data_IF_587570127762
#
_entry.id   IF_587570127762
#
_cell.length_a   1.000
_cell.length_b   1.000
_cell.length_c   1.000
_cell.angle_alpha   90.00
_cell.angle_beta   90.00
_cell.angle_gamma   90.00
#
_symmetry.space_group_name_H-M   'P 1'
#
loop_
_entity.id
_entity.type
_entity.pdbx_description
1 polymer ?
#
# COMPACT_ATOMS: atom_id res chain seq x y z
N UNK A 1 -41.51 25.33 -1.28
CA UNK A 1 -41.85 23.52 -0.91
C UNK A 1 -43.65 23.94 -0.52
N UNK A 2 -44.65 23.44 -1.05
CA UNK A 2 -45.84 23.40 -0.78
C UNK A 2 -46.07 22.17 0.26
N UNK A 3 -46.54 22.52 1.73
CA UNK A 3 -47.08 21.62 2.67
C UNK A 3 -47.80 20.23 1.99
N UNK A 4 -48.41 20.75 1.10
CA UNK A 4 -49.34 19.65 0.35
C UNK A 4 -48.30 18.51 -0.36
N UNK A 5 -47.41 18.91 -1.22
CA UNK A 5 -46.33 18.20 -2.14
C UNK A 5 -45.88 17.04 -1.09
N UNK A 6 -45.18 17.39 0.01
CA UNK A 6 -44.29 16.76 1.00
C UNK A 6 -45.34 15.53 1.82
N UNK A 7 -46.45 16.32 1.89
CA UNK A 7 -47.66 15.69 2.72
C UNK A 7 -47.89 14.08 1.79
N UNK A 8 -48.02 14.59 0.45
CA UNK A 8 -48.42 13.74 -0.40
C UNK A 8 -47.51 12.32 -1.53
N UNK A 9 -46.07 12.75 -0.79
CA UNK A 9 -44.81 12.21 -1.15
C UNK A 9 -44.96 11.35 0.11
N UNK A 10 -44.74 11.60 1.26
CA UNK A 10 -44.68 11.02 2.55
C UNK A 10 -45.94 9.56 2.40
N UNK A 11 -47.27 10.27 1.97
CA UNK A 11 -48.15 9.49 1.71
C UNK A 11 -48.05 7.84 1.02
N UNK A 12 -46.96 8.71 0.01
CA UNK A 12 -46.95 7.24 -1.19
C UNK A 12 -45.70 6.68 -0.44
N UNK A 13 -44.88 7.29 0.24
CA UNK A 13 -43.76 6.51 1.25
C UNK A 13 -43.95 5.36 1.77
N UNK A 14 -45.38 5.65 2.70
CA UNK A 14 -46.26 5.12 3.50
C UNK A 14 -46.94 3.63 3.03
N UNK A 15 -47.44 3.77 2.11
CA UNK A 15 -47.79 2.66 1.31
C UNK A 15 -47.23 1.91 0.43
N UNK A 16 -46.35 1.96 0.22
CA UNK A 16 -45.61 1.19 -1.11
C UNK A 16 -43.94 0.97 -0.40
N UNK A 17 -43.67 -0.52 -0.25
CA UNK A 17 -42.09 -0.70 0.14
C UNK A 17 -41.80 -1.02 -1.15
N UNK A 18 -41.32 0.04 -2.29
CA UNK A 18 -41.07 0.70 -3.31
C UNK A 18 -39.27 1.48 -3.25
N UNK A 19 -38.51 0.90 -3.57
CA UNK A 19 -37.18 1.40 -3.59
C UNK A 19 -36.79 3.00 -4.40
N UNK A 20 -38.02 2.82 -5.34
CA UNK A 20 -38.35 4.17 -5.68
C UNK A 20 -38.24 5.01 -5.23
N UNK A 21 -38.87 5.19 -4.06
CA UNK A 21 -39.71 6.30 -2.99
C UNK A 21 -38.98 7.06 -1.91
N UNK A 22 -37.50 6.26 -1.75
CA UNK A 22 -36.47 7.23 -1.39
C UNK A 22 -35.83 8.06 -2.34
N UNK A 23 -35.78 7.68 -3.96
CA UNK A 23 -35.02 8.63 -4.52
C UNK A 23 -35.96 9.36 -5.22
N UNK A 24 -37.64 9.46 -5.09
CA UNK A 24 -38.56 10.53 -5.75
C UNK A 24 -38.07 11.44 -4.26
N UNK A 25 -38.09 10.81 -3.18
CA UNK A 25 -38.16 11.74 -1.67
C UNK A 25 -37.11 12.88 -1.93
N UNK A 26 -35.75 12.25 -2.38
CA UNK A 26 -34.53 13.00 -2.28
C UNK A 26 -34.52 13.65 -3.59
N UNK A 27 -35.11 13.24 -4.73
CA UNK A 27 -35.15 14.56 -5.58
C UNK A 27 -35.88 15.61 -5.07
N UNK A 28 -37.31 15.57 -4.97
CA UNK A 28 -37.82 16.48 -3.68
C UNK A 28 -37.29 17.61 -2.61
N UNK A 29 -36.74 16.72 -2.29
CA UNK A 29 -35.57 17.52 -0.97
C UNK A 29 -34.35 17.96 -1.58
N UNK A 30 -33.76 17.58 -2.76
CA UNK A 30 -32.73 18.30 -3.02
C UNK A 30 -33.04 19.28 -4.24
N UNK A 31 -34.46 19.22 -5.29
CA UNK A 31 -35.04 20.31 -5.73
C UNK A 31 -35.55 21.51 -4.84
N UNK A 32 -36.03 21.31 -3.69
CA UNK A 32 -36.40 22.38 -3.06
C UNK A 32 -35.43 23.08 -2.42
N UNK A 33 -34.05 22.69 -1.85
CA UNK A 33 -32.89 23.45 -1.19
C UNK A 33 -32.45 24.04 -2.37
N UNK A 34 -31.85 23.15 -3.69
CA UNK A 34 -32.05 24.12 -4.81
C UNK A 34 -32.73 25.53 -5.31
N UNK A 35 -34.66 24.82 -4.77
CA UNK A 35 -34.97 26.34 -5.24
C UNK A 35 -35.23 27.41 -4.32
N UNK A 36 -34.98 26.91 -3.34
CA UNK A 36 -34.84 27.68 -1.78
C UNK A 36 -33.14 28.76 -2.23
N UNK A 37 -32.01 28.14 -2.25
CA UNK A 37 -31.15 29.08 -3.01
C UNK A 37 -30.95 29.77 -3.85
N UNK A 38 -31.95 29.46 -4.70
CA UNK A 38 -32.39 30.30 -5.89
C UNK A 38 -32.81 31.29 -5.59
N UNK A 39 -34.07 31.06 -4.80
CA UNK A 39 -34.90 32.20 -4.57
C UNK A 39 -33.90 33.52 -3.52
N UNK A 40 -33.20 32.82 -2.89
CA UNK A 40 -32.27 34.18 -2.23
C UNK A 40 -31.34 34.64 -3.00
N UNK A 41 -30.56 33.76 -3.83
CA UNK A 41 -30.17 34.95 -4.84
C UNK A 41 -30.94 35.50 -5.89
N UNK A 42 -32.46 35.13 -6.15
CA UNK A 42 -32.86 36.55 -6.48
C UNK A 42 -33.34 37.28 -5.78
N UNK A 43 -33.47 37.57 -4.72
CA UNK A 43 -33.94 38.44 -3.45
C UNK A 43 -35.42 38.52 -3.29
N UNK A 44 -36.00 37.28 -4.30
CA UNK A 44 -37.48 36.72 -3.82
C UNK A 44 -37.82 35.29 -4.56
N UNK A 45 -38.56 35.14 -3.48
CA UNK A 45 -39.45 33.81 -4.08
C UNK A 45 -39.83 33.41 -5.71
N UNK A 46 -40.22 32.30 -5.92
CA UNK A 46 -40.35 32.24 -7.74
C UNK A 46 -42.02 32.85 -7.68
N UNK A 47 -41.75 33.42 -8.73
CA UNK A 47 -43.49 34.21 -9.17
C UNK A 47 -43.85 35.74 -7.82
N UNK A 48 -42.89 35.44 -7.09
CA UNK A 48 -43.28 36.49 -6.05
C UNK A 48 -43.01 37.89 -6.85
N UNK A 49 -44.17 38.95 -6.19
CA UNK A 49 -43.13 40.52 -6.66
C UNK A 49 -42.65 41.08 -5.71
N UNK A 50 -41.62 41.46 -5.92
CA UNK A 50 -40.70 41.93 -4.64
C UNK A 50 -39.75 43.49 -4.90
N UNK A 51 -40.10 44.49 -4.30
CA UNK A 51 -38.95 45.44 -4.62
C UNK A 51 -37.31 45.03 -4.34
N UNK A 52 -37.22 44.05 -3.56
CA UNK A 52 -35.84 43.29 -3.47
C UNK A 52 -35.48 42.62 -4.20
N UNK A 53 -36.20 42.31 -5.08
CA UNK A 53 -35.65 41.52 -6.31
C UNK A 53 -34.84 41.72 -7.39
N UNK A 54 -33.51 41.49 -7.15
CA UNK A 54 -32.39 41.16 -8.04
C UNK A 54 -31.96 40.46 -9.19
N UNK A 55 -32.90 39.15 -9.18
CA UNK A 55 -32.96 38.50 -10.55
C UNK A 55 -34.22 37.68 -10.69
N UNK A 56 -34.49 37.05 -11.73
CA UNK A 56 -35.32 35.96 -11.75
C UNK A 56 -35.03 34.58 -12.39
N UNK A 57 -36.11 33.82 -11.99
CA UNK A 57 -35.52 32.07 -12.62
C UNK A 57 -35.98 32.11 -14.38
N UNK A 58 -35.21 31.32 -14.85
CA UNK A 58 -35.19 31.69 -16.53
C UNK A 58 -35.38 29.63 -16.74
N UNK A 59 -36.25 29.20 -16.23
CA UNK A 59 -36.79 27.65 -16.13
C UNK A 59 -35.55 26.70 -15.41
N UNK A 60 -35.64 25.52 -15.89
CA UNK A 60 -34.82 24.39 -15.27
C UNK A 60 -34.12 23.57 -16.45
N UNK A 61 -32.72 23.74 -15.96
CA UNK A 61 -32.03 22.37 -17.04
C UNK A 61 -31.76 21.06 -16.04
N UNK A 62 -32.40 19.73 -17.15
CA UNK A 62 -32.29 18.57 -16.04
C UNK A 62 -31.08 18.23 -15.93
N UNK A 63 -30.38 17.45 -14.84
CA UNK A 63 -29.14 16.89 -14.68
C UNK A 63 -28.81 15.75 -14.49
N UNK A 64 -28.40 14.73 -14.66
CA UNK A 64 -28.78 13.17 -13.40
C UNK A 64 -27.59 13.52 -12.85
N UNK A 65 -27.77 13.02 -11.44
CA UNK A 65 -27.15 12.76 -10.31
C UNK A 65 -27.24 11.14 -10.25
N UNK A 66 -25.79 10.48 -10.05
CA UNK A 66 -25.69 9.11 -9.76
C UNK A 66 -25.58 9.15 -8.31
N UNK A 67 -26.48 8.33 -7.45
CA UNK A 67 -26.50 8.17 -6.20
C UNK A 67 -26.36 7.20 -5.52
N UNK A 68 -26.30 6.53 -4.14
CA UNK A 68 -26.31 5.43 -3.91
C UNK A 68 -27.39 4.75 -4.05
N UNK A 69 -28.73 5.55 -3.91
CA UNK A 69 -30.32 5.17 -3.83
C UNK A 69 -30.45 5.06 -5.52
N UNK A 70 -29.51 5.26 -6.51
CA UNK A 70 -30.18 5.46 -7.69
C UNK A 70 -29.25 6.83 -8.85
N UNK A 71 -30.08 6.93 -9.93
CA UNK A 71 -29.83 7.82 -11.14
C UNK A 71 -31.61 8.89 -10.83
N UNK A 72 -31.00 10.15 -10.01
CA UNK A 72 -31.64 10.85 -9.42
C UNK A 72 -31.48 12.03 -11.24
N UNK A 73 -32.67 12.43 -11.90
CA UNK A 73 -32.73 12.99 -12.63
C UNK A 73 -33.78 14.71 -12.02
N UNK A 74 -32.55 15.48 -12.01
CA UNK A 74 -32.41 16.72 -11.31
C UNK A 74 -33.05 17.75 -12.45
N UNK A 75 -33.72 18.72 -11.87
CA UNK A 75 -34.16 20.05 -12.55
C UNK A 75 -33.50 21.11 -11.80
N UNK A 76 -32.42 21.47 -12.31
CA UNK A 76 -31.33 22.47 -11.90
C UNK A 76 -31.90 23.88 -12.26
N UNK A 77 -32.50 24.62 -11.11
CA UNK A 77 -32.47 26.22 -11.62
C UNK A 77 -31.53 26.61 -12.59
N UNK A 78 -32.49 27.57 -13.20
CA UNK A 78 -31.37 28.53 -14.16
C UNK A 78 -32.13 29.98 -13.83
N UNK A 79 -30.92 30.78 -13.80
CA UNK A 79 -30.71 32.09 -13.95
C UNK A 79 -31.34 32.90 -15.24
N UNK A 80 -32.03 34.36 -15.34
CA UNK A 80 -31.86 34.88 -16.40
C UNK A 80 -30.61 35.75 -16.60
N UNK A 81 -30.13 36.25 -15.41
CA UNK A 81 -28.70 36.51 -15.44
C UNK A 81 -28.12 35.86 -14.54
N UNK A 82 -26.57 35.72 -14.93
CA UNK A 82 -25.48 34.77 -14.54
C UNK A 82 -25.80 33.17 -14.70
N UNK A 83 -25.14 32.41 -13.84
CA UNK A 83 -25.15 30.98 -14.00
C UNK A 83 -25.37 30.94 -12.31
N UNK A 84 -26.64 29.79 -12.09
CA UNK A 84 -26.68 28.70 -10.67
C UNK A 84 -25.98 27.39 -11.28
N UNK A 85 -25.54 26.96 -9.80
CA UNK A 85 -24.70 25.69 -9.84
C UNK A 85 -24.69 25.58 -8.58
N UNK A 86 -25.75 23.85 -7.64
CA UNK A 86 -25.21 24.17 -6.42
C UNK A 86 -23.75 22.97 -6.02
N UNK A 87 -22.96 23.92 -6.20
CA UNK A 87 -21.46 23.25 -6.04
C UNK A 87 -21.45 22.00 -4.35
N UNK A 88 -22.38 22.34 -3.43
CA UNK A 88 -22.55 21.62 -2.33
C UNK A 88 -23.20 20.22 -2.65
N UNK A 89 -23.88 19.92 -3.81
CA UNK A 89 -24.35 19.11 -4.46
C UNK A 89 -23.53 18.37 -5.45
N UNK A 90 -23.42 18.72 -6.24
CA UNK A 90 -22.70 18.77 -8.19
C UNK A 90 -20.67 18.75 -7.68
N UNK A 91 -20.55 18.29 -8.81
CA UNK A 91 -19.44 18.45 -9.71
C UNK A 91 -19.43 19.18 -10.72
N UNK A 92 -18.81 19.66 -11.19
CA UNK A 92 -18.75 20.63 -12.39
C UNK A 92 -18.08 19.47 -13.02
N UNK A 93 -18.79 19.00 -14.62
CA UNK A 93 -18.73 17.86 -15.02
C UNK A 93 -18.79 16.57 -14.64
N UNK A 94 -19.20 16.30 -13.04
CA UNK A 94 -19.13 15.36 -12.45
C UNK A 94 -20.66 14.63 -12.63
N UNK A 95 -21.32 13.34 -12.35
CA UNK A 95 -22.69 12.48 -12.59
C UNK A 95 -23.33 12.36 -11.10
N UNK A 96 -21.63 11.51 -10.44
CA UNK A 96 -21.77 10.91 -9.25
C UNK A 96 -21.73 11.82 -7.78
N UNK A 97 -22.27 11.43 -7.38
CA UNK A 97 -22.11 12.03 -6.05
C UNK A 97 -20.86 11.35 -5.34
N UNK A 98 -20.32 12.20 -4.82
CA UNK A 98 -19.00 12.21 -3.55
C UNK A 98 -18.83 10.55 -2.97
N UNK A 99 -20.05 10.58 -2.12
CA UNK A 99 -20.09 9.36 -1.14
C UNK A 99 -20.31 8.16 -1.93
N UNK A 100 -21.06 7.76 -3.03
CA UNK A 100 -20.93 7.41 -4.39
C UNK A 100 -19.20 6.81 -5.03
N UNK A 101 -18.86 7.64 -5.44
CA UNK A 101 -16.86 8.09 -5.70
C UNK A 101 -16.23 7.40 -4.60
N UNK A 102 -16.75 7.52 -3.46
CA UNK A 102 -15.66 7.00 -2.29
C UNK A 102 -16.12 5.52 -2.21
N UNK A 103 -17.01 4.84 -2.23
CA UNK A 103 -17.40 3.56 -1.96
C UNK A 103 -16.96 2.80 -3.76
N UNK A 104 -16.73 3.65 -4.34
CA UNK A 104 -16.43 3.00 -5.66
C UNK A 104 -14.33 2.93 -5.87
N UNK A 105 -13.94 4.24 -4.96
CA UNK A 105 -12.65 3.92 -5.25
C UNK A 105 -12.19 2.47 -4.07
N UNK A 106 -13.03 2.67 -2.70
CA UNK A 106 -12.87 1.47 -1.89
C UNK A 106 -12.89 0.27 -2.78
N UNK A 107 -13.81 0.12 -3.55
CA UNK A 107 -13.81 -1.07 -4.17
C UNK A 107 -12.40 -1.49 -4.79
N UNK A 108 -12.19 -0.37 -5.60
CA UNK A 108 -11.07 -0.70 -6.16
C UNK A 108 -9.83 -0.93 -5.71
N UNK A 109 -10.12 -0.53 -4.56
CA UNK A 109 -8.49 -0.44 -3.43
C UNK A 109 -8.71 -2.09 -3.03
N UNK A 110 -9.87 -2.39 -2.79
CA UNK A 110 -10.06 -4.13 -2.13
C UNK A 110 -10.40 -4.79 -3.01
N UNK A 111 -9.76 -4.41 -4.56
CA UNK A 111 -9.62 -5.61 -5.61
C UNK A 111 -10.55 -5.93 -6.14
N UNK A 112 -12.23 -4.96 -6.13
CA UNK A 112 -13.26 -5.69 -6.98
C UNK A 112 -13.45 -5.13 -7.83
N UNK A 113 -13.52 -6.22 -9.33
CA UNK A 113 -13.47 -6.09 -10.37
C UNK A 113 -14.49 -4.51 -10.79
N UNK A 114 -14.08 -4.25 -11.81
CA UNK A 114 -14.67 -3.25 -13.10
C UNK A 114 -16.28 -3.78 -12.96
N UNK A 115 -16.22 -4.89 -13.55
CA UNK A 115 -17.48 -5.83 -13.63
C UNK A 115 -18.23 -5.82 -12.49
N UNK A 116 -17.43 -6.65 -11.24
CA UNK A 116 -18.47 -6.66 -10.25
C UNK A 116 -18.69 -5.52 -9.43
N UNK A 117 -18.31 -4.26 -9.88
CA UNK A 117 -18.05 -2.56 -9.33
C UNK A 117 -19.33 -2.42 -10.02
N UNK A 118 -19.43 -2.48 -11.50
CA UNK A 118 -20.69 -2.14 -12.40
C UNK A 118 -22.08 -2.95 -12.09
N UNK A 119 -22.13 -4.00 -11.79
CA UNK A 119 -22.98 -4.91 -10.77
C UNK A 119 -23.72 -4.33 -9.51
N UNK A 120 -22.77 -4.17 -8.66
CA UNK A 120 -22.94 -3.24 -7.86
C UNK A 120 -23.90 -2.02 -8.00
N UNK A 121 -23.76 -1.44 -8.92
CA UNK A 121 -23.51 0.05 -9.03
C UNK A 121 -25.52 -0.03 -9.76
N UNK A 122 -25.04 -1.22 -11.25
CA UNK A 122 -26.75 -1.17 -10.86
C UNK A 122 -27.75 -1.75 -10.23
N UNK A 123 -27.40 -2.85 -9.11
CA UNK A 123 -28.40 -2.97 -7.88
C UNK A 123 -28.66 -1.88 -6.95
N UNK A 124 -28.02 -0.56 -7.43
CA UNK A 124 -28.32 0.50 -7.04
C UNK A 124 -29.10 1.29 -7.60
N UNK A 125 -29.25 0.61 -8.80
CA UNK A 125 -30.11 1.60 -10.00
C UNK A 125 -29.95 2.59 -10.74
N UNK A 126 -28.45 2.09 -10.76
CA UNK A 126 -27.22 3.30 -11.78
C UNK A 126 -27.43 2.58 -13.35
N UNK A 127 -27.40 3.47 -14.21
CA UNK A 127 -27.24 2.68 -15.47
C UNK A 127 -26.27 1.87 -15.92
N UNK A 128 -25.41 1.71 -15.08
CA UNK A 128 -24.42 1.17 -15.40
C UNK A 128 -22.98 1.84 -14.71
N UNK A 129 -21.58 1.34 -14.69
CA UNK A 129 -20.65 2.22 -14.64
C UNK A 129 -19.56 1.85 -15.82
N UNK A 130 -18.83 1.98 -16.70
CA UNK A 130 -18.06 2.05 -17.43
C UNK A 130 -16.86 1.52 -16.59
N UNK A 131 -15.88 0.84 -16.62
CA UNK A 131 -14.41 0.76 -16.38
C UNK A 131 -13.47 2.15 -16.46
N UNK A 132 -13.59 2.68 -17.71
CA UNK A 132 -13.18 3.74 -17.86
C UNK A 132 -13.69 5.09 -17.08
N UNK A 133 -14.75 4.89 -16.68
CA UNK A 133 -15.18 5.75 -15.39
C UNK A 133 -15.13 5.48 -13.66
N UNK A 134 -14.91 4.35 -13.56
CA UNK A 134 -14.45 3.75 -12.47
C UNK A 134 -13.09 4.17 -12.55
N UNK A 135 -11.88 3.61 -13.58
CA UNK A 135 -10.61 4.53 -13.32
C UNK A 135 -10.18 5.55 -13.18
N UNK A 136 -11.67 7.02 -13.99
CA UNK A 136 -11.33 8.92 -13.77
C UNK A 136 -11.74 8.54 -11.78
N UNK A 137 -12.98 7.61 -11.49
CA UNK A 137 -13.41 7.86 -10.26
C UNK A 137 -12.16 7.64 -9.33
N UNK A 138 -11.33 6.51 -9.37
CA UNK A 138 -10.14 6.09 -8.96
C UNK A 138 -8.98 7.12 -8.52
N UNK A 139 -9.06 7.95 -9.79
CA UNK A 139 -7.86 8.89 -9.43
C UNK A 139 -8.07 9.95 -8.99
N UNK A 140 -9.08 10.10 -7.68
CA UNK A 140 -9.19 10.61 -6.45
C UNK A 140 -8.12 10.07 -5.66
N UNK A 141 -7.74 9.02 -5.59
CA UNK A 141 -7.06 8.33 -4.42
C UNK A 141 -5.41 8.59 -5.26
N UNK A 142 -4.94 9.48 -6.00
CA UNK A 142 -3.90 9.92 -6.93
C UNK A 142 -2.92 10.81 -5.75
N UNK A 143 -3.86 12.38 -4.94
CA UNK A 143 -3.48 13.02 -4.42
C UNK A 143 -2.84 12.15 -2.71
N UNK A 144 -3.60 11.37 -2.56
CA UNK A 144 -3.90 10.32 -1.40
C UNK A 144 -2.00 9.07 -1.49
N UNK A 145 -2.06 8.49 -2.25
CA UNK A 145 -1.00 8.09 -2.77
C UNK A 145 0.12 8.78 -2.66
N UNK A 146 -0.19 10.06 -3.42
CA UNK A 146 0.90 11.05 -3.58
C UNK A 146 1.48 11.65 -2.58
N UNK A 147 1.13 11.61 -1.75
CA UNK A 147 1.38 12.18 -0.11
C UNK A 147 1.62 11.36 0.50
N UNK A 148 1.27 10.04 0.32
CA UNK A 148 1.90 9.24 1.35
C UNK A 148 3.15 8.67 0.87
N UNK A 149 3.50 8.81 -0.40
CA UNK A 149 5.03 8.63 -1.33
C UNK A 149 5.94 9.44 -0.46
N UNK A 150 5.59 10.51 -1.00
CA UNK A 150 6.28 11.74 -0.58
C UNK A 150 6.82 12.50 0.73
N UNK A 151 5.65 11.61 1.76
CA UNK A 151 6.11 11.76 3.30
C UNK A 151 7.65 11.99 3.55
N UNK A 152 7.85 12.74 4.69
CA UNK A 152 8.83 13.07 5.32
C UNK A 152 9.12 11.40 5.63
N UNK A 153 10.23 11.22 6.34
CA UNK A 153 10.85 9.92 7.13
C UNK A 153 11.76 10.50 8.26
N UNK A 154 10.94 11.39 8.59
CA UNK A 154 11.67 11.97 10.08
C UNK A 154 11.32 11.59 11.45
N UNK A 155 10.49 10.39 11.39
CA UNK A 155 10.01 9.44 12.76
C UNK A 155 11.40 8.45 13.46
N UNK A 156 12.93 9.33 13.02
CA UNK A 156 13.52 8.70 13.73
C UNK A 156 14.70 8.07 13.05
N UNK A 157 15.37 6.62 13.44
CA UNK A 157 16.40 5.62 12.50
C UNK A 157 15.33 4.13 12.74
N UNK A 158 15.74 4.30 11.61
CA UNK A 158 15.29 2.30 10.87
C UNK A 158 16.42 1.52 11.00
N UNK A 159 16.37 0.92 12.02
CA UNK A 159 17.51 -0.19 12.10
C UNK A 159 17.73 -1.13 10.82
N UNK A 160 16.46 -1.58 10.78
CA UNK A 160 16.24 -2.80 9.97
C UNK A 160 15.16 -2.52 8.41
N UNK A 161 15.51 -2.90 7.34
CA UNK A 161 14.74 -2.27 6.19
C UNK A 161 14.58 -3.68 5.05
N UNK A 162 13.29 -4.27 4.92
CA UNK A 162 13.18 -4.93 3.77
C UNK A 162 13.06 -3.95 2.73
N UNK A 163 13.74 -4.59 1.42
CA UNK A 163 13.37 -4.36 -0.42
C UNK A 163 12.89 -5.51 -0.77
N UNK A 164 12.00 -5.05 -1.27
CA UNK A 164 11.34 -6.93 -2.42
C UNK A 164 10.95 -5.74 -3.92
N UNK A 165 10.51 -6.67 -5.02
CA UNK A 165 10.32 -6.39 -5.95
C UNK A 165 9.47 -7.22 -6.46
N UNK A 166 8.06 -7.12 -7.16
CA UNK A 166 6.95 -7.14 -8.10
C UNK A 166 7.20 -6.82 -9.16
N UNK A 167 6.80 -8.32 -10.19
CA UNK A 167 6.61 -7.77 -11.70
C UNK A 167 4.87 -7.79 -11.67
N UNK A 168 4.30 -6.70 -12.37
CA UNK A 168 3.36 -6.18 -12.56
C UNK A 168 3.32 -5.97 -14.39
N UNK A 169 2.05 -7.00 -15.35
CA UNK A 169 1.95 -6.22 -16.26
C UNK A 169 1.14 -4.96 -16.85
N UNK A 170 2.00 -4.49 -17.57
CA UNK A 170 1.06 -3.02 -17.91
C UNK A 170 1.45 -2.61 -19.46
N UNK A 171 0.20 -2.02 -20.00
CA UNK A 171 0.39 -1.70 -21.22
C UNK A 171 0.93 -0.31 -21.45
N UNK A 172 1.88 -0.57 -22.40
CA UNK A 172 3.05 0.81 -22.72
C UNK A 172 2.61 0.88 -24.11
N UNK A 173 3.02 2.00 -24.70
CA UNK A 173 3.02 2.03 -26.28
C UNK A 173 2.31 1.05 -27.46
N UNK A 174 0.96 0.78 -26.58
CA UNK A 174 0.22 -0.22 -27.13
C UNK A 174 0.84 -1.74 -27.02
N UNK A 175 1.67 -2.22 -26.75
CA UNK A 175 1.98 -3.35 -26.05
C UNK A 175 1.74 -3.89 -24.86
N UNK A 176 2.02 -4.88 -24.10
CA UNK A 176 1.69 -5.81 -22.96
C UNK A 176 3.22 -6.00 -22.58
N UNK A 177 3.83 -5.21 -21.42
CA UNK A 177 5.05 -5.37 -20.91
C UNK A 177 5.24 -5.56 -19.48
N UNK A 178 6.29 -6.08 -18.58
CA UNK A 178 6.15 -6.45 -17.08
C UNK A 178 6.46 -4.71 -17.04
N UNK A 179 6.59 -4.18 -15.93
CA UNK A 179 7.16 -3.52 -14.97
C UNK A 179 7.63 -3.87 -13.42
N UNK A 180 8.32 -3.50 -13.09
CA UNK A 180 8.97 -3.92 -11.64
C UNK A 180 8.56 -2.52 -10.50
N UNK A 181 7.73 -3.18 -9.73
CA UNK A 181 7.14 -2.76 -8.60
C UNK A 181 8.22 -2.53 -7.48
N UNK A 182 9.09 -1.95 -7.11
CA UNK A 182 9.99 -1.99 -6.03
C UNK A 182 9.43 -1.22 -4.27
N UNK A 183 9.28 -2.14 -3.41
CA UNK A 183 8.69 -1.69 -2.26
C UNK A 183 9.90 -1.76 -1.05
N UNK A 184 10.22 -0.28 -0.23
CA UNK A 184 10.28 -1.01 0.97
C UNK A 184 9.75 -0.31 2.58
N UNK A 185 10.08 -1.33 3.42
CA UNK A 185 9.38 -1.66 4.57
C UNK A 185 10.49 -1.41 5.44
N UNK A 186 10.30 -1.05 6.74
CA UNK A 186 11.27 -0.57 7.83
C UNK A 186 10.99 -1.74 9.26
N UNK A 187 11.86 -1.41 9.76
CA UNK A 187 11.21 -0.93 11.52
C UNK A 187 11.76 0.17 11.99
N UNK A 188 11.31 1.22 12.67
CA UNK A 188 11.55 2.06 13.28
C UNK A 188 12.23 2.27 14.50
N UNK A 189 12.67 3.36 15.24
CA UNK A 189 13.26 3.12 16.88
C UNK A 189 12.10 2.61 17.97
N UNK A 190 10.93 3.18 17.32
CA UNK A 190 9.91 2.52 18.58
C UNK A 190 9.78 1.45 18.08
N UNK A 191 10.31 0.74 17.32
CA UNK A 191 10.12 -1.16 17.23
C UNK A 191 8.60 -0.73 16.37
N UNK A 192 7.87 0.17 15.33
CA UNK A 192 6.94 -0.29 14.79
C UNK A 192 7.30 -0.64 13.23
N UNK A 193 6.48 -1.62 12.40
CA UNK A 193 6.61 -1.87 11.19
C UNK A 193 6.18 -0.02 10.46
N UNK A 194 7.00 -0.25 9.37
CA UNK A 194 6.41 0.94 8.29
C UNK A 194 6.94 0.66 7.04
N UNK A 195 6.14 1.40 6.07
CA UNK A 195 6.21 0.95 4.25
C UNK A 195 6.93 2.45 4.12
N UNK A 196 8.24 2.48 3.85
CA UNK A 196 9.06 3.32 3.64
C UNK A 196 8.53 4.14 2.15
N UNK A 197 8.35 3.43 0.68
CA UNK A 197 7.72 4.00 0.11
C UNK A 197 7.76 2.62 -1.15
N UNK A 198 7.41 3.36 -1.89
CA UNK A 198 7.05 2.26 -3.68
C UNK A 198 6.93 3.41 -4.50
N UNK A 199 8.04 2.76 -5.84
CA UNK A 199 8.34 3.31 -7.12
C UNK A 199 8.32 1.89 -7.94
N UNK A 200 7.62 2.11 -9.41
CA UNK A 200 8.11 2.06 -10.64
C UNK A 200 9.26 1.84 -11.11
N UNK A 201 9.78 0.89 -11.63
CA UNK A 201 10.47 1.23 -13.22
C UNK A 201 10.33 0.14 -14.39
N UNK A 202 10.96 0.51 -15.03
CA UNK A 202 10.89 -0.57 -16.40
C UNK A 202 11.10 -2.15 -16.44
N UNK A 203 12.59 -2.19 -15.92
CA UNK A 203 13.63 -3.70 -15.30
C UNK A 203 13.98 -3.19 -13.89
N UNK A 204 14.47 -4.51 -13.13
CA UNK A 204 14.63 -4.35 -12.03
C UNK A 204 16.30 -4.16 -12.35
N UNK A 205 17.00 -3.10 -12.25
CA UNK A 205 18.44 -2.55 -12.35
C UNK A 205 18.76 -2.15 -11.48
N UNK A 206 20.19 -2.15 -11.00
CA UNK A 206 20.64 -1.32 -10.32
C UNK A 206 20.78 -0.18 -9.98
N UNK A 207 20.50 0.32 -11.44
CA UNK A 207 20.22 2.06 -11.61
C UNK A 207 19.01 2.47 -10.59
N UNK A 208 17.96 1.87 -11.11
CA UNK A 208 16.57 1.78 -10.11
C UNK A 208 16.37 1.52 -8.67
N UNK A 209 17.52 0.61 -8.19
CA UNK A 209 17.61 0.52 -7.27
C UNK A 209 18.32 1.19 -6.43
N UNK A 210 19.22 2.39 -7.32
CA UNK A 210 19.97 3.28 -6.79
C UNK A 210 19.01 4.53 -6.52
N UNK A 211 18.45 5.02 -7.35
CA UNK A 211 17.65 5.93 -7.42
C UNK A 211 16.47 6.03 -6.36
N UNK A 212 15.91 4.62 -6.11
CA UNK A 212 14.53 4.62 -5.02
C UNK A 212 15.25 4.56 -3.87
N UNK A 213 16.47 4.24 -3.40
CA UNK A 213 17.31 4.37 -2.36
C UNK A 213 17.56 6.00 -2.07
N UNK A 214 18.24 6.57 -2.85
CA UNK A 214 18.58 8.06 -2.82
C UNK A 214 17.05 8.65 -2.29
N UNK A 215 16.17 8.23 -2.87
CA UNK A 215 14.75 8.72 -2.70
C UNK A 215 14.43 8.72 -1.38
N UNK A 216 14.83 7.69 -0.70
CA UNK A 216 14.20 7.50 0.58
C UNK A 216 14.93 8.44 1.56
N UNK A 217 16.45 7.83 1.16
CA UNK A 217 17.54 8.71 2.14
C UNK A 217 17.01 10.38 1.87
N UNK A 218 17.04 10.89 0.64
CA UNK A 218 16.34 12.58 0.40
C UNK A 218 15.27 12.87 1.52
N UNK A 219 14.08 11.70 1.88
CA UNK A 219 13.09 12.12 2.63
C UNK A 219 13.08 11.58 4.09
N UNK A 220 14.70 11.49 4.74
CA UNK A 220 15.15 11.17 5.45
C UNK A 220 14.99 9.59 6.50
N UNK A 221 15.17 8.68 5.10
CA UNK A 221 15.48 7.92 6.07
C UNK A 221 17.15 7.53 6.36
N UNK A 222 17.34 6.95 7.47
CA UNK A 222 18.83 7.11 8.28
C UNK A 222 18.59 5.94 9.05
N UNK A 223 19.93 5.80 9.70
CA UNK A 223 20.45 4.59 11.19
C UNK A 223 20.14 3.14 10.35
N UNK A 224 20.11 2.73 8.96
CA UNK A 224 19.71 1.55 8.52
C UNK A 224 20.93 1.06 9.31
N UNK A 225 21.24 -0.48 9.56
CA UNK A 225 22.09 -1.56 10.35
C UNK A 225 22.01 -2.33 9.57
N UNK A 226 20.43 -3.31 9.22
CA UNK A 226 20.52 -4.22 8.41
C UNK A 226 19.95 -4.24 7.51
N UNK A 227 20.03 -4.38 5.91
CA UNK A 227 18.75 -4.58 5.12
C UNK A 227 18.60 -6.08 4.59
N UNK A 228 17.58 -6.41 4.55
CA UNK A 228 17.18 -7.67 3.99
C UNK A 228 16.26 -7.75 2.97
N UNK A 229 16.90 -8.25 1.84
CA UNK A 229 16.65 -8.34 0.55
C UNK A 229 17.04 -10.13 -0.32
N UNK A 230 16.08 -10.14 -1.21
CA UNK A 230 16.69 -11.27 -2.50
C UNK A 230 18.00 -11.34 -2.90
N UNK A 231 19.03 -12.21 -3.06
CA UNK A 231 20.09 -12.15 -4.26
C UNK A 231 19.70 -11.47 -5.29
N UNK A 232 20.15 -10.19 -5.48
CA UNK A 232 20.48 -8.85 -7.15
C UNK A 232 21.21 -8.21 -6.78
N UNK A 233 21.94 -8.45 -7.73
CA UNK A 233 23.62 -7.86 -8.03
C UNK A 233 23.53 -6.58 -8.11
N UNK A 234 22.36 -5.80 -8.90
CA UNK A 234 22.39 -4.66 -8.99
C UNK A 234 22.20 -3.86 -7.63
N UNK A 235 21.12 -4.98 -6.70
CA UNK A 235 20.67 -4.67 -5.56
C UNK A 235 21.52 -3.83 -4.34
N UNK A 236 22.61 -5.25 -4.07
CA UNK A 236 23.20 -5.43 -3.31
C UNK A 236 24.59 -3.84 -3.58
N UNK A 237 24.94 -3.80 -5.16
CA UNK A 237 25.63 -2.53 -5.60
C UNK A 237 25.03 -1.31 -4.61
N UNK A 238 23.76 -1.39 -4.94
CA UNK A 238 22.67 -0.19 -4.87
C UNK A 238 22.63 0.57 -2.90
N UNK A 239 22.40 -0.83 -2.41
CA UNK A 239 22.46 -0.81 -1.03
C UNK A 239 24.06 -0.22 -0.41
N UNK A 240 25.45 -1.09 -1.14
CA UNK A 240 26.44 -0.66 -0.66
C UNK A 240 26.58 1.27 -1.31
N UNK A 241 26.09 1.47 -2.28
CA UNK A 241 26.41 2.52 -2.52
C UNK A 241 25.76 3.78 -1.52
N UNK A 242 24.46 3.40 -1.70
CA UNK A 242 23.22 4.36 -1.14
C UNK A 242 23.57 4.15 0.71
N UNK A 243 23.93 3.14 1.31
CA UNK A 243 23.42 3.03 3.36
C UNK A 243 24.75 2.21 3.32
N UNK A 244 25.62 3.51 3.42
CA UNK A 244 26.97 2.54 3.84
C UNK A 244 26.95 2.03 5.40
N UNK A 245 27.63 1.24 5.75
CA UNK A 245 27.80 0.72 6.60
C UNK A 245 26.39 -0.27 7.25
N UNK A 246 25.53 -0.42 6.60
CA UNK A 246 24.57 -1.36 6.56
C UNK A 246 25.07 -2.61 6.20
N UNK A 247 25.01 -3.64 7.22
CA UNK A 247 24.74 -5.05 6.65
C UNK A 247 23.73 -5.31 5.57
N UNK A 248 24.28 -6.15 4.83
CA UNK A 248 23.28 -7.00 3.90
C UNK A 248 22.97 -8.54 4.57
N UNK A 249 21.28 -8.79 4.14
CA UNK A 249 21.55 -10.15 4.98
C UNK A 249 20.45 -10.36 3.74
N UNK A 250 20.56 -11.95 2.81
CA UNK A 250 20.28 -12.30 2.21
C UNK A 250 18.88 -13.09 2.87
N UNK A 251 17.88 -12.96 2.20
CA UNK A 251 17.02 -13.98 2.56
C UNK A 251 17.12 -15.14 2.25
N UNK A 252 16.39 -15.66 3.71
CA UNK A 252 16.69 -17.17 4.54
C UNK A 252 15.73 -18.10 3.33
N UNK A 253 15.16 -17.76 2.66
CA UNK A 253 13.60 -18.38 2.10
C UNK A 253 14.39 -18.86 0.65
N UNK A 254 14.74 -17.51 -0.04
CA UNK A 254 14.71 -17.53 -1.21
C UNK A 254 16.03 -18.15 -1.59
N UNK A 255 16.83 -18.07 -1.06
CA UNK A 255 18.40 -18.77 -0.68
C UNK A 255 18.17 -20.16 -0.42
N UNK A 256 17.05 -20.60 0.53
CA UNK A 256 16.90 -22.44 0.53
C UNK A 256 16.35 -23.10 -0.92
N UNK A 257 15.15 -22.14 -1.35
CA UNK A 257 14.56 -22.44 -2.50
C UNK A 257 15.91 -23.01 -3.55
N UNK A 258 16.40 -22.01 -4.34
CA UNK A 258 17.79 -21.83 -4.83
C UNK A 258 18.49 -23.19 -4.66
N UNK A 259 19.10 -23.10 -3.17
CA UNK A 259 19.53 -24.28 -3.52
C UNK A 259 19.43 -25.82 -3.21
N UNK A 260 18.09 -26.23 -2.93
CA UNK A 260 17.38 -27.25 -3.03
C UNK A 260 17.79 -27.10 -4.86
N UNK A 261 17.53 -26.47 -5.38
CA UNK A 261 17.82 -26.95 -7.38
C UNK A 261 18.82 -27.32 -7.32
N UNK A 262 19.77 -27.58 -6.74
CA UNK A 262 21.25 -28.12 -6.60
C UNK A 262 21.51 -29.49 -6.80
N UNK A 263 20.19 -29.87 -6.08
CA UNK A 263 20.27 -31.00 -5.37
C UNK A 263 18.60 -31.82 -6.12
N UNK A 264 19.22 -33.51 -5.94
CA UNK A 264 18.09 -33.76 -6.72
C UNK A 264 16.75 -34.39 -5.74
N UNK A 265 15.93 -34.17 -6.34
CA UNK A 265 14.07 -34.41 -5.34
C UNK A 265 13.99 -34.90 -4.02
N UNK A 266 14.59 -36.23 -4.01
CA UNK A 266 14.99 -37.12 -3.33
C UNK A 266 15.46 -36.73 -2.13
N UNK A 267 16.59 -35.92 -2.40
CA UNK A 267 17.80 -35.39 -1.63
C UNK A 267 17.09 -34.06 -0.69
N UNK A 268 16.11 -33.19 -1.32
CA UNK A 268 16.20 -32.11 -0.96
C UNK A 268 15.67 -31.94 0.77
N UNK A 269 14.83 -33.19 0.85
CA UNK A 269 14.73 -32.46 2.43
C UNK A 269 15.43 -32.96 3.36
N UNK A 270 16.20 -33.80 3.15
CA UNK A 270 17.47 -34.08 4.21
C UNK A 270 18.29 -32.89 3.92
N UNK A 271 19.18 -32.01 2.87
CA UNK A 271 19.40 -31.07 2.55
C UNK A 271 18.63 -29.52 3.47
N UNK A 272 17.75 -29.44 3.17
CA UNK A 272 17.27 -28.69 4.11
C UNK A 272 17.02 -28.66 5.40
N UNK A 273 17.22 -30.14 5.17
CA UNK A 273 16.60 -29.97 7.38
C UNK A 273 18.73 -29.97 7.93
N UNK A 274 19.19 -30.08 7.13
CA UNK A 274 20.77 -29.80 7.53
C UNK A 274 20.85 -28.31 7.33
N UNK A 275 20.64 -27.60 6.51
CA UNK A 275 20.24 -25.79 6.37
C UNK A 275 19.96 -25.29 7.45
N UNK A 276 18.49 -25.93 7.92
CA UNK A 276 17.76 -25.13 8.85
C UNK A 276 18.75 -25.23 10.32
N UNK A 277 19.35 -26.45 10.29
CA UNK A 277 19.89 -26.78 11.92
C UNK A 277 20.76 -25.36 11.84
N UNK A 278 21.45 -24.96 10.93
CA UNK A 278 22.51 -23.53 11.37
C UNK A 278 21.16 -22.24 11.97
N UNK A 279 19.96 -22.03 11.44
CA UNK A 279 19.61 -21.12 11.87
C UNK A 279 18.99 -21.42 13.21
N UNK A 280 19.13 -22.65 14.01
CA UNK A 280 18.58 -23.03 14.89
C UNK A 280 19.46 -22.88 16.38
N UNK A 281 20.87 -22.46 15.72
CA UNK A 281 21.42 -22.37 17.07
C UNK A 281 21.40 -21.41 17.29
N UNK A 282 22.25 -21.22 18.93
CA UNK A 282 21.55 -20.47 20.29
C UNK A 282 22.27 -18.75 19.92
N UNK A 283 24.02 -18.96 19.04
CA UNK A 283 24.42 -18.18 19.50
C UNK A 283 24.93 -17.63 17.73
N UNK A 284 25.50 -16.87 17.47
CA UNK A 284 26.07 -16.43 15.90
C UNK A 284 27.62 -17.50 15.95
N UNK A 285 28.39 -17.76 16.88
CA UNK A 285 29.31 -18.37 17.01
C UNK A 285 28.39 -19.94 16.65
N UNK A 286 27.99 -20.57 17.44
CA UNK A 286 27.67 -21.69 16.85
C UNK A 286 26.78 -22.00 15.50
N UNK A 287 26.27 -20.97 15.26
CA UNK A 287 25.56 -20.83 13.37
C UNK A 287 26.67 -20.80 12.72
N UNK A 288 27.82 -20.30 13.01
CA UNK A 288 28.62 -20.05 11.96
C UNK A 288 29.82 -21.65 12.02
N UNK A 289 30.04 -22.32 13.37
CA UNK A 289 30.40 -23.81 13.56
C UNK A 289 29.34 -24.87 12.65
N UNK A 290 28.09 -24.53 12.95
CA UNK A 290 27.20 -25.87 12.57
C UNK A 290 27.08 -25.53 11.16
N UNK A 291 27.31 -23.97 10.28
CA UNK A 291 27.30 -23.53 9.07
C UNK A 291 28.47 -24.43 8.07
N UNK A 292 29.68 -24.48 8.40
CA UNK A 292 31.07 -24.78 8.56
C UNK A 292 30.67 -26.45 8.29
N UNK A 293 30.16 -27.43 9.25
CA UNK A 293 29.55 -28.57 9.37
C UNK A 293 28.60 -28.98 8.22
N UNK A 294 27.95 -28.06 7.85
CA UNK A 294 26.92 -28.51 6.62
C UNK A 294 27.61 -28.28 5.32
N UNK A 295 28.73 -27.29 5.27
CA UNK A 295 29.08 -27.49 4.07
C UNK A 295 29.88 -28.90 4.01
N UNK A 296 30.91 -29.21 5.04
CA UNK A 296 31.66 -30.32 4.93
C UNK A 296 30.88 -31.49 4.61
N UNK A 297 29.70 -31.81 5.32
CA UNK A 297 28.43 -32.57 5.01
C UNK A 297 28.04 -33.12 3.51
N UNK A 298 27.84 -31.67 2.94
CA UNK A 298 27.47 -31.80 1.42
C UNK A 298 28.70 -32.02 0.58
N UNK A 299 29.44 -31.72 1.02
CA UNK A 299 30.71 -31.59 0.05
C UNK A 299 31.23 -32.86 -1.15
N UNK A 300 30.88 -34.30 -0.28
CA UNK A 300 31.13 -35.17 -1.05
C UNK A 300 29.79 -35.62 -2.10
N UNK A 301 28.78 -35.70 -1.83
CA UNK A 301 27.58 -35.76 -2.35
C UNK A 301 27.20 -34.61 -3.33
N UNK A 302 26.88 -33.41 -3.04
CA UNK A 302 26.17 -32.35 -3.66
C UNK A 302 27.05 -31.10 -3.68
N UNK A 303 28.51 -31.26 -4.16
CA UNK A 303 29.35 -30.11 -4.20
C UNK A 303 29.01 -29.14 -4.74
N UNK A 304 27.91 -28.83 -5.33
CA UNK A 304 27.40 -27.45 -6.14
C UNK A 304 26.60 -27.07 -5.01
N UNK A 305 25.94 -27.97 -4.31
CA UNK A 305 25.27 -27.37 -2.94
C UNK A 305 25.85 -26.99 -2.06
N UNK A 306 27.34 -27.55 -1.60
CA UNK A 306 28.13 -27.12 -0.71
C UNK A 306 28.64 -25.71 -0.84
N UNK A 307 29.66 -25.28 -2.27
CA UNK A 307 29.92 -24.39 -2.55
C UNK A 307 29.53 -23.43 -2.76
N UNK A 308 27.53 -23.44 -3.01
CA UNK A 308 26.83 -22.39 -2.59
C UNK A 308 26.48 -21.96 -1.77
N UNK A 309 26.60 -23.13 -0.53
CA UNK A 309 26.19 -22.50 0.87
C UNK A 309 27.35 -21.92 1.36
N UNK A 310 28.88 -22.41 1.24
CA UNK A 310 30.25 -21.89 1.57
C UNK A 310 30.21 -20.25 1.20
N UNK A 311 30.00 -19.91 0.24
CA UNK A 311 29.64 -18.38 -0.45
C UNK A 311 29.02 -17.73 0.23
N UNK A 312 27.91 -17.93 0.29
CA UNK A 312 26.97 -17.67 1.16
C UNK A 312 26.69 -17.50 2.26
N UNK A 313 27.40 -18.21 2.91
CA UNK A 313 27.67 -17.88 4.52
C UNK A 313 27.38 -16.85 5.50
N UNK A 314 28.67 -15.81 4.95
CA UNK A 314 28.16 -14.13 5.47
C UNK A 314 27.39 -14.08 5.34
N UNK A 315 26.83 -13.99 4.21
CA UNK A 315 25.35 -13.04 3.50
C UNK A 315 24.48 -14.09 4.53
N UNK A 316 24.38 -15.02 4.68
CA UNK A 316 22.77 -15.69 4.97
C UNK A 316 22.84 -15.79 6.56
N UNK A 317 23.84 -15.65 6.88
CA UNK A 317 24.25 -15.37 9.02
C UNK A 317 24.54 -14.16 9.20
N UNK A 318 24.76 -12.99 8.40
CA UNK A 318 24.59 -11.42 8.94
C UNK A 318 23.42 -11.20 9.69
N UNK A 319 22.52 -11.83 10.43
CA UNK A 319 21.33 -11.42 11.26
C UNK A 319 21.70 -12.04 12.76
N UNK A 320 22.99 -12.63 12.55
CA UNK A 320 23.24 -13.25 14.45
C UNK A 320 24.49 -12.30 14.71
N UNK A 321 24.54 -11.46 13.80
CA UNK A 321 25.13 -10.04 14.37
C UNK A 321 24.11 -8.96 15.37
N UNK A 322 22.90 -9.22 15.22
CA UNK A 322 21.87 -8.68 15.90
C UNK A 322 21.54 -9.15 16.77
N UNK A 323 20.18 -8.69 17.87
CA UNK A 323 19.88 -9.80 19.04
C UNK A 323 19.17 -10.64 18.65
N UNK A 324 19.29 -11.59 19.24
CA UNK A 324 18.38 -12.83 19.04
C UNK A 324 17.22 -13.10 19.14
N UNK A 325 16.26 -12.04 20.06
CA UNK A 325 14.94 -11.53 19.97
C UNK A 325 14.18 -11.15 18.52
N UNK A 326 15.24 -11.06 17.72
CA UNK A 326 15.13 -10.48 16.36
C UNK A 326 15.74 -11.26 15.34
N UNK A 327 16.42 -12.24 15.35
CA UNK A 327 16.85 -13.65 14.07
C UNK A 327 15.58 -13.89 13.42
N UNK A 328 14.23 -14.38 14.08
CA UNK A 328 13.20 -14.74 13.35
C UNK A 328 12.22 -14.14 11.88
N UNK A 329 12.69 -12.42 12.49
CA UNK A 329 12.38 -11.47 11.86
C UNK A 329 13.10 -10.74 10.66
N UNK A 330 14.54 -10.83 10.95
CA UNK A 330 15.44 -10.01 10.24
C UNK A 330 16.08 -11.63 9.21
N UNK A 331 16.05 -12.27 9.27
CA UNK A 331 16.59 -13.24 8.27
C UNK A 331 16.07 -14.00 6.98
N UNK A 332 14.76 -13.02 7.15
CA UNK A 332 14.24 -13.54 5.87
C UNK A 332 13.59 -12.38 5.58
N UNK A 333 12.77 -12.48 3.87
CA UNK A 333 12.25 -11.69 3.43
C UNK A 333 10.09 -11.96 3.87
N UNK A 334 10.17 -13.03 4.73
CA UNK A 334 8.49 -13.29 5.45
C UNK A 334 7.82 -11.94 5.38
N UNK A 335 8.07 -10.78 5.84
CA UNK A 335 7.20 -10.34 6.63
C UNK A 335 6.84 -9.22 5.38
N UNK A 336 7.95 -9.04 4.23
CA UNK A 336 7.34 -8.26 2.90
C UNK A 336 6.40 -9.49 2.12
N UNK A 337 6.85 -10.75 1.99
CA UNK A 337 5.98 -11.56 1.62
C UNK A 337 4.76 -11.79 1.29
N UNK A 338 4.36 -11.39 2.92
CA UNK A 338 2.80 -10.95 3.29
C UNK A 338 2.35 -10.16 2.70
N UNK A 339 2.90 -9.18 2.27
CA UNK A 339 2.98 -7.70 1.92
C UNK A 339 1.92 -7.85 0.40
N UNK A 340 3.60 -8.49 -0.47
CA UNK A 340 3.83 -9.26 -1.84
C UNK A 340 1.96 -9.81 -1.87
N UNK A 341 1.83 -10.65 -1.05
CA UNK A 341 0.37 -11.48 -1.62
C UNK A 341 -0.72 -10.77 -1.56
N UNK A 342 -0.99 -10.11 -0.60
CA UNK A 342 -1.89 -8.89 -0.45
C UNK A 342 -2.22 -7.93 -2.15
N UNK A 343 -0.96 -7.54 -2.44
CA UNK A 343 -0.35 -6.52 -3.37
C UNK A 343 -1.11 -7.66 -4.60
N UNK A 344 -0.75 -8.72 -4.90
CA UNK A 344 -0.46 -9.97 -6.00
C UNK A 344 -1.82 -9.73 -6.19
N UNK A 345 -2.73 -10.17 -4.95
CA UNK A 345 -4.51 -10.85 -4.84
C UNK A 345 -5.38 -9.27 -5.20
N UNK A 346 -4.95 -8.25 -5.09
CA UNK A 346 -5.80 -6.94 -5.74
C UNK A 346 -5.23 -6.88 -7.23
N UNK A 347 -3.74 -6.77 -7.74
CA UNK A 347 -3.78 -6.74 -8.71
C UNK A 347 -3.66 -7.41 -10.31
N UNK A 348 -3.97 -9.19 -9.38
CA UNK A 348 -4.27 -10.24 -10.68
C UNK A 348 -6.09 -10.06 -10.65
N UNK A 349 -6.23 -9.14 -9.77
CA UNK A 349 -8.04 -8.92 -10.65
C UNK A 349 -7.99 -7.63 -11.55
N UNK A 350 -7.21 -7.05 -12.07
CA UNK A 350 -6.79 -6.12 -13.02
C UNK A 350 -6.23 -6.78 -13.59
N UNK A 351 -5.76 -7.76 -13.52
CA UNK A 351 -4.48 -8.36 -14.96
C UNK A 351 -3.32 -7.34 -15.88
N UNK A 352 -3.88 -6.63 -16.22
CA UNK A 352 -3.07 -6.08 -17.42
C UNK A 352 -3.76 -4.18 -17.09
N UNK A 353 -2.57 -3.62 -16.53
CA UNK A 353 -2.33 -2.61 -16.06
C UNK A 353 -2.70 -1.21 -17.35
N UNK A 354 -3.68 -0.23 -17.59
CA UNK A 354 -3.82 0.49 -18.88
C UNK A 354 -2.88 1.77 -19.06
N UNK A 355 -1.76 1.58 -17.53
CA UNK A 355 -0.19 2.52 -17.19
C UNK A 355 0.26 2.12 -16.43
N UNK A 356 1.34 2.69 -15.86
CA UNK A 356 2.22 2.75 -14.64
C UNK A 356 1.30 3.33 -13.29
N UNK A 357 0.73 4.59 -14.03
CA UNK A 357 0.26 5.46 -12.96
C UNK A 357 -1.29 4.52 -12.53
N UNK A 358 -1.43 4.17 -13.46
CA UNK A 358 -2.99 3.21 -12.40
C UNK A 358 -2.34 2.03 -11.37
N UNK A 359 -1.13 1.40 -11.63
CA UNK A 359 -0.09 0.19 -11.20
C UNK A 359 0.06 1.12 -9.54
N UNK A 360 0.81 2.32 -9.79
CA UNK A 360 1.31 3.16 -8.36
C UNK A 360 -0.20 3.18 -7.81
N UNK A 361 -0.80 3.81 -8.07
CA UNK A 361 -2.47 3.93 -7.30
C UNK A 361 -3.13 3.38 -6.74
N UNK A 362 -3.04 2.12 -7.55
CA UNK A 362 -3.62 0.70 -6.67
C UNK A 362 -3.09 0.04 -5.80
N UNK A 363 -1.18 0.12 -5.65
CA UNK A 363 -0.70 -1.20 -4.96
C UNK A 363 -0.61 0.77 -3.73
N UNK A 364 -0.13 1.92 -4.20
CA UNK A 364 0.07 2.95 -2.88
C UNK A 364 -0.91 3.20 -2.43
N UNK A 365 -2.13 3.04 -2.60
CA UNK A 365 -3.65 3.10 -1.79
C UNK A 365 -3.11 1.73 -0.98
N UNK A 366 -3.19 0.38 -1.54
CA UNK A 366 -2.65 -1.17 -0.51
C UNK A 366 -1.88 -0.75 0.48
N UNK A 367 -1.00 -0.44 0.15
CA UNK A 367 0.24 0.44 1.05
C UNK A 367 0.24 1.05 1.79
N UNK A 368 -0.63 1.93 1.91
CA UNK A 368 -1.01 3.12 2.38
C UNK A 368 -2.37 2.84 3.57
N UNK A 369 -3.16 2.06 3.33
CA UNK A 369 -3.84 0.96 4.28
C UNK A 369 -2.90 0.34 5.15
N UNK A 370 -1.91 -0.27 4.61
CA UNK A 370 -1.30 -1.58 5.65
C UNK A 370 -0.94 -0.81 6.57
N UNK A 371 0.14 0.79 6.05
CA UNK A 371 0.95 1.21 6.94
C UNK A 371 -0.33 2.02 8.29
N UNK A 372 -1.06 2.28 7.75
CA UNK A 372 -2.42 3.04 8.63
C UNK A 372 -2.15 1.18 10.11
N UNK A 373 -2.55 0.50 9.55
CA UNK A 373 -2.85 -0.28 10.21
C UNK A 373 -1.59 -1.09 11.15
N UNK A 374 -0.42 -0.91 10.12
CA UNK A 374 0.38 -1.30 11.32
C UNK A 374 1.07 -0.15 12.12
N UNK A 375 0.83 1.13 11.79
CA UNK A 375 0.46 2.51 12.95
C UNK A 375 0.12 2.11 14.39
N UNK A 376 -1.29 1.26 14.15
CA UNK A 376 -2.12 1.16 15.22
C UNK A 376 -2.11 -0.52 15.68
N UNK A 377 -1.34 -0.99 15.19
CA UNK A 377 -1.44 -2.18 15.51
C UNK A 377 -0.07 -2.84 17.07
N UNK A 378 -0.39 -3.93 17.74
CA UNK A 378 1.34 -4.22 18.66
C UNK A 378 2.80 -3.33 17.97
N UNK A 379 3.67 -3.24 18.43
CA UNK A 379 5.15 -3.18 18.24
C UNK A 379 5.60 -4.93 17.66
N UNK A 380 6.32 -4.50 16.59
CA UNK A 380 6.72 -5.68 16.26
C UNK A 380 7.83 -5.93 16.73
N UNK A 381 8.75 -5.08 17.31
CA UNK A 381 9.96 -5.26 18.05
C UNK A 381 9.80 -4.46 19.20
N UNK A 382 9.97 -4.85 20.20
CA UNK A 382 10.21 -3.83 21.72
C UNK A 382 11.46 -3.02 21.63
N UNK A 383 11.19 -1.79 22.20
CA UNK A 383 11.89 -0.46 22.30
C UNK A 383 13.34 -1.07 22.81
N UNK A 384 13.24 -1.66 24.01
CA UNK A 384 14.86 -2.14 24.57
C UNK A 384 15.30 -2.65 23.32
N UNK A 385 14.92 -4.33 22.94
CA UNK A 385 15.42 -4.88 21.83
C UNK A 385 16.11 -4.04 20.78
N UNK A 386 15.68 -2.86 19.86
CA UNK A 386 16.00 -2.40 18.92
C UNK A 386 16.98 -1.10 19.75
N UNK A 387 16.60 -1.02 20.23
CA UNK A 387 17.99 0.26 21.76
C UNK A 387 19.60 -0.94 21.51
N UNK A 388 19.17 -1.95 21.35
CA UNK A 388 20.41 -2.89 21.55
C UNK A 388 20.87 -2.85 20.40
N UNK A 389 19.94 -3.29 19.54
CA UNK A 389 20.01 -3.12 17.70
C UNK A 389 21.32 -1.93 17.53
N UNK A 390 20.68 -0.86 17.47
CA UNK A 390 20.94 0.99 17.47
C UNK A 390 22.65 1.03 18.08
N UNK A 391 23.49 0.55 19.05
CA UNK A 391 24.43 0.48 19.52
C UNK A 391 25.34 -0.27 18.60
N UNK A 392 26.56 0.64 18.51
CA UNK A 392 27.73 0.53 17.84
C UNK A 392 28.30 -1.39 17.62
N UNK A 393 28.96 -1.93 17.20
CA UNK A 393 29.47 -3.26 16.88
C UNK A 393 30.36 -3.15 18.29
N UNK A 394 30.60 -3.47 19.11
CA UNK A 394 31.30 -3.21 20.40
C UNK A 394 32.79 -3.24 19.68
N UNK A 395 33.35 -2.46 20.53
CA UNK A 395 35.45 -3.02 19.76
C UNK A 395 35.79 -3.81 20.45
N UNK A 396 36.95 -4.48 19.51
CA UNK A 396 37.42 -5.93 20.52
C UNK A 396 37.82 -5.44 22.17
N UNK A 397 38.15 -4.71 22.17
CA UNK A 397 38.28 -4.04 23.86
C UNK A 397 37.09 -4.09 24.98
N UNK A 398 36.30 -3.82 24.23
CA UNK A 398 35.09 -3.80 25.05
C UNK A 398 34.39 -5.51 25.11
N UNK A 399 34.97 -6.36 24.41
CA UNK A 399 34.40 -7.64 24.64
C UNK A 399 35.49 -8.47 25.55
N UNK A 400 36.43 -7.89 25.54
CA UNK A 400 37.53 -8.60 26.44
C UNK A 400 37.22 -8.17 28.23
N UNK A 401 36.44 -7.08 28.18
CA UNK A 401 36.23 -6.26 29.31
C UNK A 401 34.82 -6.89 30.00
N UNK A 402 33.89 -6.95 28.68
CA UNK A 402 32.74 -7.51 29.33
C UNK A 402 32.63 -9.06 29.76
N UNK A 403 33.52 -10.05 29.24
CA UNK A 403 33.69 -11.21 29.62
C UNK A 403 34.94 -11.86 30.74
N UNK A 404 35.21 -10.27 31.08
CA UNK A 404 36.46 -10.37 32.60
C UNK A 404 35.16 -10.03 33.41
N UNK A 405 34.38 -9.16 33.64
CA UNK A 405 33.71 -8.64 34.49
C UNK A 405 32.91 -10.10 35.36
N UNK A 406 31.71 -10.54 34.86
CA UNK A 406 31.71 -12.04 35.76
C UNK A 406 32.25 -12.87 36.69
N UNK A 407 33.60 -12.98 36.13
CA UNK A 407 34.78 -13.62 36.84
C UNK A 407 35.39 -12.91 38.20
N UNK A 408 35.24 -11.71 38.27
CA UNK A 408 35.67 -10.17 39.32
C UNK A 408 34.14 -10.75 40.61
N UNK A 409 33.42 -10.39 39.97
CA UNK A 409 32.14 -10.91 41.00
C UNK A 409 32.07 -11.81 41.98
N UNK A 410 32.16 -13.10 41.55
CA UNK A 410 32.56 -14.40 42.32
C UNK A 410 32.85 -14.52 42.45
N UNK A 411 34.00 -14.01 43.49
CA UNK A 411 35.30 -13.85 44.30
C UNK A 411 34.97 -13.71 45.50
#
# INVERSE_FOLDING_TARGET
MNKMQLHDVLRKVLADDEPDVLRELMKVFLEALMGAEADSMCGAAYGERSEERVNSRNGYRPRDLDSRVGTIDLAVPKLRSGSYFPDWLLENRRRAERALTAVIAECYVKGVSTRRVDGIVKALGIDGISSSQVSRMAKSLDGEVEAFRSRPLDGGTYPYVWLDALSIRVREAGRVSKVTVMVATAVNAEGRREILGVETSTEETGAAWTAFLRELVARGLCGVRLVVSDHHKGLMAAIDAVLPGACWQRCRTHFMRNLLTRVPKAAQPFVATLVRSVFAQPSGGEAAAQLARVVEQLEEKYSDASVMLEEAGPDITAYASFPTAHWRQIWSNNPQERLNREIRRRTDVVGIFPNRASVIRLVGSVLSEQHDEWQVSRRYMSVESIAVAMRPPLTALEIETEEVMPALMAG
#
